data_IF_674529754220
#
_entry.id   IF_674529754220
#
_cell.length_a   1.000
_cell.length_b   1.000
_cell.length_c   1.000
_cell.angle_alpha   90.00
_cell.angle_beta   90.00
_cell.angle_gamma   90.00
#
_symmetry.space_group_name_H-M   'P 1'
#
loop_
_entity.id
_entity.type
_entity.pdbx_description
1 polymer ?
#
# COMPACT_ATOMS: atom_id res chain seq x y z
N UNK A 1 7.08 12.62 13.96
CA UNK A 1 6.40 12.51 12.14
C UNK A 1 5.38 11.47 12.56
N UNK A 2 4.07 11.81 12.21
CA UNK A 2 3.39 10.59 12.05
C UNK A 2 3.29 9.84 11.13
N UNK A 3 3.63 8.41 11.38
CA UNK A 3 3.73 7.53 10.39
C UNK A 3 2.39 7.34 10.24
N UNK A 4 1.66 6.60 8.45
CA UNK A 4 0.51 5.80 8.52
C UNK A 4 0.60 4.34 8.59
N UNK A 5 -0.28 3.99 8.88
CA UNK A 5 -0.74 2.62 9.69
C UNK A 5 -1.63 1.88 8.60
N UNK A 6 -0.62 1.58 7.57
CA UNK A 6 -1.55 0.75 6.17
C UNK A 6 -1.51 -0.43 6.75
N UNK A 7 -2.64 -1.32 6.57
CA UNK A 7 -2.91 -2.32 6.46
C UNK A 7 -2.42 -3.26 4.75
N UNK A 8 -1.64 -3.68 4.53
CA UNK A 8 -1.27 -4.12 3.00
C UNK A 8 -2.11 -5.82 3.03
N UNK A 9 -2.71 -5.77 1.92
CA UNK A 9 -3.48 -7.14 1.89
C UNK A 9 -3.21 -8.06 0.49
N UNK A 10 -2.27 -8.56 0.52
CA UNK A 10 -1.54 -9.31 -0.35
C UNK A 10 -2.41 -10.45 -1.09
N UNK A 11 -3.08 -10.18 -2.06
CA UNK A 11 -4.07 -10.93 -2.32
C UNK A 11 -3.73 -12.36 -2.99
N UNK A 12 -2.11 -12.28 -3.00
CA UNK A 12 -1.71 -13.58 -3.72
C UNK A 12 -1.36 -14.99 -2.92
N UNK A 13 -1.28 -14.51 -1.69
CA UNK A 13 -1.09 -14.78 -0.10
C UNK A 13 -2.09 -15.11 0.54
N UNK A 14 -3.45 -14.37 0.23
CA UNK A 14 -4.31 -14.07 1.56
C UNK A 14 -4.20 -14.02 2.62
N UNK A 15 -2.93 -12.48 2.35
CA UNK A 15 -2.20 -12.03 3.51
C UNK A 15 -2.42 -11.04 4.31
N UNK A 16 -2.85 -10.24 5.37
CA UNK A 16 -2.63 -8.90 5.67
C UNK A 16 -1.70 -8.93 6.18
N UNK A 17 -0.76 -7.69 5.77
CA UNK A 17 0.07 -7.19 6.91
C UNK A 17 -0.11 -6.36 6.86
N UNK A 18 -0.19 -5.45 8.47
CA UNK A 18 0.19 -3.78 8.39
C UNK A 18 1.08 -3.43 8.58
N UNK A 19 1.61 -2.70 7.84
CA UNK A 19 2.90 -1.77 7.66
C UNK A 19 2.89 -0.41 8.08
N UNK A 20 3.59 0.32 8.63
CA UNK A 20 3.52 1.78 8.72
C UNK A 20 4.27 2.48 7.73
N UNK A 21 4.04 3.43 6.89
CA UNK A 21 4.73 4.43 6.09
C UNK A 21 4.75 5.93 6.51
N UNK A 22 5.99 6.08 5.98
CA UNK A 22 6.03 7.97 5.94
C UNK A 22 4.56 8.51 5.29
N UNK A 23 3.94 9.27 5.73
CA UNK A 23 2.89 10.24 4.79
C UNK A 23 3.65 10.86 3.38
N UNK A 24 4.84 11.23 2.84
CA UNK A 24 5.86 11.73 2.19
C UNK A 24 6.43 11.13 1.42
N UNK A 25 6.37 9.41 1.53
CA UNK A 25 7.04 8.58 1.05
C UNK A 25 6.04 8.83 -0.34
N UNK A 26 6.25 8.28 -1.53
CA UNK A 26 5.59 7.42 -2.77
C UNK A 26 5.44 6.21 -2.68
N UNK A 27 3.94 6.31 -3.59
CA UNK A 27 3.78 4.81 -3.39
C UNK A 27 4.32 3.58 -4.27
N UNK A 28 5.24 4.32 -4.85
CA UNK A 28 6.56 3.27 -5.13
C UNK A 28 7.53 2.81 -4.40
N UNK A 29 7.69 4.17 -3.55
CA UNK A 29 8.63 3.80 -2.51
C UNK A 29 7.84 2.57 -1.52
N UNK A 30 6.82 3.05 -1.38
CA UNK A 30 6.03 2.29 -0.41
C UNK A 30 5.77 0.84 -0.59
N UNK A 31 5.91 0.08 -2.17
CA UNK A 31 5.90 -0.50 -2.31
C UNK A 31 7.51 -1.70 -2.48
N UNK A 32 8.34 -0.68 -2.53
CA UNK A 32 9.83 -1.51 -2.51
C UNK A 32 10.17 -1.87 -0.86
N UNK A 33 9.45 -0.23 0.40
CA UNK A 33 9.30 -1.10 1.45
C UNK A 33 8.66 -2.41 2.02
N UNK A 34 7.66 -2.79 0.79
CA UNK A 34 6.65 -3.94 1.35
C UNK A 34 7.32 -5.06 0.55
N UNK A 35 7.96 -4.65 -0.67
CA UNK A 35 8.74 -5.90 -1.23
C UNK A 35 10.29 -6.55 -0.07
N UNK A 36 10.71 -5.30 0.21
CA UNK A 36 12.24 -5.92 1.41
C UNK A 36 11.25 -6.62 2.32
N UNK A 37 10.25 -5.75 3.51
CA UNK A 37 9.55 -6.47 4.42
C UNK A 37 9.07 -7.77 3.59
N UNK A 38 8.46 -7.71 2.84
CA UNK A 38 7.05 -9.19 2.39
C UNK A 38 8.26 -9.56 1.10
N UNK A 39 9.29 -10.35 0.79
CA UNK A 39 10.17 -10.76 -0.51
C UNK A 39 9.06 -11.38 -0.88
N UNK A 40 8.20 -12.49 -0.60
CA UNK A 40 7.20 -13.48 -0.99
C UNK A 40 6.03 -12.77 -2.16
N UNK A 41 5.73 -11.69 -1.41
CA UNK A 41 4.91 -10.72 -1.93
C UNK A 41 4.71 -10.41 -3.74
N UNK A 42 6.40 -10.57 -3.91
CA UNK A 42 6.50 -10.20 -5.35
C UNK A 42 6.91 -11.46 -5.76
N UNK A 43 5.98 -11.89 -6.36
CA UNK A 43 6.58 -13.32 -6.91
C UNK A 43 5.91 -12.85 -8.46
N UNK A 44 6.44 -11.61 -9.24
CA UNK A 44 6.44 -11.12 -10.46
C UNK A 44 6.88 -9.95 -10.70
N UNK A 45 7.20 -9.49 -11.94
CA UNK A 45 7.46 -7.96 -12.38
C UNK A 45 7.06 -6.89 -11.05
N UNK A 46 7.79 -6.28 -10.23
CA UNK A 46 7.49 -5.07 -9.45
C UNK A 46 6.66 -4.10 -10.59
N UNK A 47 6.83 -3.97 -11.65
CA UNK A 47 5.67 -3.25 -12.63
C UNK A 47 3.98 -3.56 -12.42
N UNK A 48 3.78 -5.04 -12.07
CA UNK A 48 2.78 -5.00 -12.08
C UNK A 48 2.12 -5.10 -10.70
N UNK A 49 2.32 -5.01 -9.72
CA UNK A 49 1.71 -4.44 -8.64
C UNK A 49 1.68 -3.02 -8.06
N UNK A 50 0.42 -2.70 -7.69
CA UNK A 50 -0.24 -1.52 -7.08
C UNK A 50 -0.56 -1.51 -5.52
N UNK A 51 -0.65 -0.45 -4.95
CA UNK A 51 -1.26 -0.54 -4.07
C UNK A 51 -3.04 -0.20 -4.37
N UNK A 52 -4.01 -0.83 -4.05
CA UNK A 52 -5.25 -0.49 -3.79
C UNK A 52 -6.02 0.04 -2.47
N UNK A 53 -6.69 0.84 -2.58
CA UNK A 53 -7.03 1.39 -1.74
C UNK A 53 -8.71 1.38 -1.57
N UNK A 54 -8.89 0.39 -1.15
CA UNK A 54 -10.71 -0.61 -0.65
C UNK A 54 -11.36 0.84 0.74
N UNK A 55 -12.16 1.78 -0.69
CA UNK A 55 -13.01 2.31 0.38
C UNK A 55 -14.51 1.76 1.16
N UNK A 56 -14.97 1.38 2.10
CA UNK A 56 -15.84 0.92 2.97
C UNK A 56 -17.21 0.89 2.03
N UNK A 57 -17.61 2.32 1.33
CA UNK A 57 -18.48 2.38 0.62
C UNK A 57 -18.54 2.62 -0.80
N UNK A 58 -17.63 3.13 -1.44
CA UNK A 58 -16.84 3.29 -2.68
C UNK A 58 -16.16 2.53 -3.58
N UNK A 59 -16.18 2.61 -4.57
CA UNK A 59 -15.53 1.78 -5.48
C UNK A 59 -13.66 2.09 -5.37
N UNK A 60 -13.24 1.00 -4.61
CA UNK A 60 -12.14 1.52 -3.70
C UNK A 60 -11.20 1.45 -5.81
N UNK A 61 -10.01 2.37 -5.12
CA UNK A 61 -9.35 3.12 -5.88
C UNK A 61 -7.88 2.84 -6.23
N UNK A 62 -7.21 2.69 -7.05
CA UNK A 62 -6.05 1.85 -7.75
C UNK A 62 -4.77 3.39 -6.93
N UNK A 63 -3.61 3.50 -6.51
CA UNK A 63 -2.67 4.18 -5.97
C UNK A 63 -1.69 4.66 -7.00
N UNK A 64 -1.25 6.01 -7.80
CA UNK A 64 -0.68 5.84 -8.31
C UNK A 64 0.92 6.26 -7.58
N UNK A 65 1.74 5.48 -8.63
CA UNK A 65 3.18 5.46 -8.10
C UNK A 65 4.09 6.26 -8.24
N UNK A 66 3.58 7.50 -9.14
CA UNK A 66 3.90 8.90 -9.00
C UNK A 66 3.37 9.95 -7.75
N UNK A 67 2.24 9.34 -7.37
CA UNK A 67 2.24 10.06 -6.21
C UNK A 67 2.47 9.57 -4.76
N UNK A 68 2.81 10.67 -3.59
CA UNK A 68 2.83 10.34 -2.37
C UNK A 68 1.78 10.32 -1.47
N UNK A 69 1.80 8.92 -0.64
CA UNK A 69 0.61 8.91 0.68
C UNK A 69 -0.65 9.57 0.84
N UNK A 70 0.19 10.77 1.30
CA UNK A 70 -0.31 12.10 1.82
C UNK A 70 -1.62 12.85 0.73
N UNK A 71 -0.80 12.40 -0.98
CA UNK A 71 -1.64 13.34 -1.62
C UNK A 71 -3.63 12.61 -1.48
N UNK A 72 -3.66 11.31 -0.83
CA UNK A 72 -4.96 10.39 -1.02
C UNK A 72 -4.85 10.64 0.56
N UNK A 73 -6.56 11.04 0.69
CA UNK A 73 -7.09 11.22 2.22
C UNK A 73 -7.00 9.81 2.85
N UNK A 74 -5.46 9.07 3.31
CA UNK A 74 -5.01 7.85 3.79
C UNK A 74 -5.50 8.31 5.16
N UNK A 75 -6.16 7.35 6.08
CA UNK A 75 -6.69 7.36 7.47
C UNK A 75 -6.01 6.00 7.91
N UNK A 76 -5.28 6.65 9.13
CA UNK A 76 -4.35 4.89 10.21
C UNK A 76 -5.82 4.96 10.15
N UNK A 77 -5.53 3.21 10.16
CA UNK A 77 -6.65 2.10 10.15
C UNK A 77 -7.34 1.54 9.14
N UNK A 78 -6.91 2.39 8.25
CA UNK A 78 -8.01 1.37 7.14
C UNK A 78 -6.96 -0.05 6.11
N UNK A 79 -7.87 -0.18 5.55
CA UNK A 79 -7.78 -1.66 4.62
C UNK A 79 -7.44 -1.23 2.97
N UNK A 80 -5.79 -1.57 3.04
CA UNK A 80 -5.55 -1.62 0.77
C UNK A 80 -5.29 -2.82 0.95
N UNK A 81 -5.80 -3.15 -0.27
CA UNK A 81 -5.35 -4.43 -1.37
C UNK A 81 -4.24 -4.67 -2.09
#
# INVERSE_FOLDING_TARGET
>A
MAALSLKVNLVKQKTIKTLQFEPTILVQDALRIIDEKVPQATEGERTNYGLFLEEENERGRWLEPSRPLNFYPLASGKRYS
#
